data_IF_974107757912
#
_entry.id   IF_974107757912
#
_cell.length_a   1.000
_cell.length_b   1.000
_cell.length_c   1.000
_cell.angle_alpha   90.00
_cell.angle_beta   90.00
_cell.angle_gamma   90.00
#
_symmetry.space_group_name_H-M   'P 1'
#
loop_
_entity.id
_entity.type
_entity.pdbx_description
1 polymer ?
#
# COMPACT_ATOMS: atom_id res chain seq x y z
N UNK A 1 5.20 24.55 -5.71
CA UNK A 1 4.70 23.39 -5.34
C UNK A 1 3.94 22.89 -6.01
N UNK A 2 3.41 22.07 -6.87
CA UNK A 2 2.44 21.38 -7.82
C UNK A 2 0.97 21.58 -6.97
N UNK A 3 -0.08 22.64 -7.94
CA UNK A 3 -1.25 22.45 -7.50
C UNK A 3 -1.95 21.18 -7.47
N UNK A 4 -2.54 20.48 -6.93
CA UNK A 4 -3.14 19.65 -7.29
C UNK A 4 -4.97 19.98 -7.79
N UNK A 5 -5.80 19.66 -8.63
CA UNK A 5 -7.03 20.05 -8.99
C UNK A 5 -8.07 18.69 -8.37
N UNK A 6 -8.63 19.16 -7.25
CA UNK A 6 -8.94 18.04 -6.64
C UNK A 6 -10.41 17.56 -7.61
N UNK A 7 -10.90 18.57 -8.14
CA UNK A 7 -11.96 18.47 -9.30
C UNK A 7 -11.24 17.92 -10.79
N UNK A 8 -10.56 17.97 -11.08
CA UNK A 8 -10.04 16.82 -11.90
C UNK A 8 -9.72 14.95 -11.51
N UNK A 9 -9.93 15.03 -10.57
CA UNK A 9 -9.57 13.87 -10.04
C UNK A 9 -10.68 13.52 -9.70
N UNK A 10 -12.20 13.80 -9.22
CA UNK A 10 -13.32 13.88 -9.23
C UNK A 10 -13.96 13.86 -10.74
N UNK A 11 -13.68 14.61 -11.18
CA UNK A 11 -13.98 14.02 -12.92
C UNK A 11 -13.89 13.02 -12.98
N UNK A 12 -12.53 12.46 -13.31
CA UNK A 12 -11.85 10.99 -13.82
C UNK A 12 -12.85 9.74 -12.97
N UNK A 13 -13.01 9.68 -11.48
CA UNK A 13 -13.61 8.64 -10.78
C UNK A 13 -14.95 8.90 -11.59
N UNK A 14 -15.40 9.99 -11.72
CA UNK A 14 -17.34 10.45 -12.34
C UNK A 14 -17.48 9.48 -13.28
N UNK A 15 -16.29 9.56 -14.83
CA UNK A 15 -16.47 8.65 -15.65
C UNK A 15 -16.70 6.95 -15.36
N UNK A 16 -16.39 6.35 -14.40
CA UNK A 16 -16.33 5.26 -14.26
C UNK A 16 -17.74 5.03 -13.72
N UNK A 17 -18.53 4.04 -14.66
CA UNK A 17 -19.76 3.57 -14.36
C UNK A 17 -20.77 2.86 -13.15
N UNK A 18 -19.77 2.40 -12.26
CA UNK A 18 -19.68 1.95 -11.24
C UNK A 18 -19.96 3.37 -9.62
N UNK A 19 -19.33 4.97 -10.49
CA UNK A 19 -19.39 5.67 -9.46
C UNK A 19 -21.07 6.52 -9.51
N UNK A 20 -21.77 6.82 -8.59
CA UNK A 20 -22.30 8.07 -8.82
C UNK A 20 -22.11 9.69 -8.14
N UNK A 21 -21.46 9.29 -7.08
CA UNK A 21 -20.73 10.63 -6.82
C UNK A 21 -19.35 10.09 -6.63
N UNK A 22 -18.53 11.51 -6.42
CA UNK A 22 -17.17 11.24 -6.05
C UNK A 22 -16.38 12.72 -5.52
N UNK A 23 -15.71 12.42 -4.15
CA UNK A 23 -15.35 13.60 -3.56
C UNK A 23 -14.07 13.33 -3.18
N UNK A 24 -13.44 14.23 -3.03
CA UNK A 24 -11.79 14.27 -3.17
C UNK A 24 -11.07 15.33 -2.25
N UNK A 25 -10.54 14.80 -1.14
CA UNK A 25 -9.99 16.04 -0.05
C UNK A 25 -8.47 15.76 0.13
N UNK A 26 -7.81 16.82 0.05
CA UNK A 26 -6.36 16.45 0.92
C UNK A 26 -6.63 16.16 2.77
N UNK A 27 -5.95 15.04 3.20
CA UNK A 27 -5.94 15.36 4.86
C UNK A 27 -4.51 14.89 4.97
N UNK A 28 -4.10 16.01 6.48
CA UNK A 28 -2.97 15.55 6.87
C UNK A 28 -2.81 14.16 7.64
N UNK A 29 -1.89 13.66 7.21
CA UNK A 29 -1.58 11.99 7.94
C UNK A 29 -0.67 12.45 8.67
N UNK A 30 0.14 11.25 9.38
CA UNK A 30 1.62 11.34 10.18
C UNK A 30 2.63 11.33 8.98
N UNK A 31 2.80 10.85 7.49
CA UNK A 31 3.33 11.38 6.36
C UNK A 31 3.33 12.90 5.54
N UNK A 32 2.46 13.10 5.64
CA UNK A 32 2.58 14.91 5.45
C UNK A 32 0.57 14.26 5.12
N UNK A 33 0.36 15.09 4.07
CA UNK A 33 -1.04 15.89 3.45
C UNK A 33 -1.29 14.34 2.02
N UNK A 34 -2.08 13.71 2.14
CA UNK A 34 -2.37 12.65 1.64
C UNK A 34 -4.04 12.88 0.91
N UNK A 35 -3.94 12.42 -0.22
CA UNK A 35 -5.61 12.62 -1.30
C UNK A 35 -6.19 11.56 -0.56
N UNK A 36 -7.55 12.13 -0.57
CA UNK A 36 -8.90 10.55 0.37
C UNK A 36 -9.81 10.95 -0.65
N UNK A 37 -9.95 9.68 -1.43
CA UNK A 37 -11.48 9.75 -2.38
C UNK A 37 -12.57 8.79 -1.58
N UNK A 38 -13.57 9.85 -1.39
CA UNK A 38 -14.88 9.61 -1.20
C UNK A 38 -16.52 9.25 -2.13
N UNK A 39 -16.28 7.64 -2.05
CA UNK A 39 -17.01 7.53 -3.72
C UNK A 39 -18.34 6.86 -2.92
N UNK A 40 -19.08 7.44 -3.53
CA UNK A 40 -21.08 6.86 -3.51
C UNK A 40 -21.13 5.99 -4.55
N UNK A 41 -21.13 5.02 -4.75
CA UNK A 41 -21.59 3.74 -5.93
C UNK A 41 -23.15 3.76 -6.77
N UNK A 42 -23.30 3.47 -8.09
CA UNK A 42 -24.20 3.67 -8.64
C UNK A 42 -25.24 2.45 -7.87
N UNK A 43 -24.57 1.62 -8.04
CA UNK A 43 -25.83 0.62 -6.51
C UNK A 43 -25.55 0.96 -5.42
N UNK A 44 -26.55 0.76 -4.63
CA UNK A 44 -26.79 0.97 -3.34
C UNK A 44 -25.88 -0.38 -2.35
N UNK A 45 -26.11 -1.57 -3.19
CA UNK A 45 -25.30 -2.85 -2.71
C UNK A 45 -24.31 -2.45 -3.14
N UNK A 46 -23.53 -1.93 -3.93
CA UNK A 46 -21.81 -2.16 -3.93
C UNK A 46 -21.09 -0.82 -2.63
N UNK A 47 -21.90 0.15 -1.89
CA UNK A 47 -21.36 0.27 -0.36
C UNK A 47 -21.26 -0.98 0.30
N UNK A 48 -22.37 -1.40 0.49
CA UNK A 48 -22.56 -2.63 1.45
C UNK A 48 -22.08 -3.92 1.15
N UNK A 49 -21.68 -3.67 -0.32
CA UNK A 49 -21.16 -5.47 -0.80
C UNK A 49 -20.06 -5.63 -0.08
N UNK A 50 -19.65 -7.26 -0.05
CA UNK A 50 -18.26 -7.51 0.38
C UNK A 50 -17.03 -6.95 0.10
N UNK A 51 -15.98 -7.38 1.13
CA UNK A 51 -14.45 -6.68 0.82
C UNK A 51 -14.34 -7.12 -0.37
N UNK A 52 -13.95 -8.45 -0.89
CA UNK A 52 -13.95 -8.73 -2.32
C UNK A 52 -14.14 -8.25 -3.63
N UNK A 53 -15.49 -7.52 -3.37
CA UNK A 53 -15.80 -6.51 -4.63
C UNK A 53 -15.83 -5.27 -4.36
N UNK A 54 -15.63 -4.71 -3.18
CA UNK A 54 -15.23 -3.16 -2.79
C UNK A 54 -13.55 -3.19 -3.36
N UNK A 55 -12.60 -4.62 -3.09
CA UNK A 55 -11.76 -4.66 -3.87
C UNK A 55 -11.37 -4.44 -4.95
N UNK A 56 -11.89 -5.12 -5.41
CA UNK A 56 -11.98 -5.63 -7.03
C UNK A 56 -12.57 -3.99 -7.63
N UNK A 57 -13.04 -3.24 -7.33
CA UNK A 57 -13.70 -2.02 -7.57
C UNK A 57 -12.57 -1.20 -7.24
N UNK A 58 -11.86 -0.87 -6.79
CA UNK A 58 -10.76 -0.31 -5.56
C UNK A 58 -9.78 -0.42 -7.00
N UNK A 59 -9.47 -1.14 -7.36
CA UNK A 59 -8.35 -1.71 -8.09
C UNK A 59 -8.94 -1.63 -9.51
N UNK A 60 -10.19 -1.23 -9.90
CA UNK A 60 -10.40 -0.43 -11.11
C UNK A 60 -10.45 0.46 -11.14
N UNK A 61 -10.87 1.58 -10.02
CA UNK A 61 -10.83 2.90 -10.33
C UNK A 61 -9.22 3.86 -10.30
N UNK A 62 -8.17 2.91 -9.20
CA UNK A 62 -6.76 3.23 -9.35
C UNK A 62 -5.96 3.07 -10.45
N UNK A 63 -6.43 2.07 -11.56
CA UNK A 63 -6.30 1.83 -12.45
C UNK A 63 -6.34 2.81 -13.44
N UNK A 64 -7.38 3.31 -13.42
CA UNK A 64 -8.23 4.13 -14.46
C UNK A 64 -7.81 6.04 -14.08
N UNK A 65 -7.39 6.10 -12.96
CA UNK A 65 -6.61 7.09 -12.43
C UNK A 65 -5.08 7.65 -12.95
N UNK A 66 -4.49 6.40 -12.66
CA UNK A 66 -3.06 5.64 -13.32
C UNK A 66 -2.84 6.24 -14.44
N UNK A 67 -3.65 5.76 -15.33
CA UNK A 67 -3.93 5.59 -16.79
C UNK A 67 -4.44 7.27 -17.52
N UNK A 68 -4.69 8.12 -16.86
CA UNK A 68 -5.34 8.99 -16.90
C UNK A 68 -5.18 10.17 -15.73
N UNK A 69 -4.13 9.70 -15.14
CA UNK A 69 -3.69 11.57 -14.42
C UNK A 69 -2.03 11.06 -13.41
N UNK A 70 -1.10 12.08 -13.35
CA UNK A 70 0.04 11.91 -12.72
C UNK A 70 -0.24 11.04 -11.26
N UNK A 71 0.71 9.97 -11.26
CA UNK A 71 0.77 9.42 -10.11
C UNK A 71 0.43 10.10 -8.61
N UNK A 72 1.31 11.43 -8.35
CA UNK A 72 0.99 12.05 -7.39
C UNK A 72 -0.39 12.72 -7.17
N UNK A 73 -1.30 12.81 -8.06
CA UNK A 73 -2.52 12.70 -8.55
C UNK A 73 -3.44 11.52 -8.33
N UNK A 74 -2.84 10.51 -7.84
CA UNK A 74 -3.93 9.14 -7.14
C UNK A 74 -4.23 9.20 -5.78
N UNK A 75 -5.27 9.42 -5.51
CA UNK A 75 -5.40 9.18 -4.08
C UNK A 75 -5.21 7.76 -3.12
N UNK A 76 -4.70 7.79 -2.28
CA UNK A 76 -4.03 6.95 -1.32
C UNK A 76 -5.41 6.00 -0.86
N UNK A 77 -6.27 6.46 -0.80
CA UNK A 77 -7.45 5.98 0.30
C UNK A 77 -8.17 6.18 -0.95
N UNK A 78 -9.68 5.08 -0.97
CA UNK A 78 -10.47 4.88 -1.70
C UNK A 78 -11.73 4.36 -1.19
N UNK A 79 -12.46 5.47 -0.32
CA UNK A 79 -13.63 4.83 0.75
C UNK A 79 -14.76 5.18 -0.38
N UNK A 80 -15.81 3.75 0.25
CA UNK A 80 -17.36 3.78 -0.51
C UNK A 80 -18.04 4.33 0.43
N UNK A 81 -19.04 5.20 0.33
CA UNK A 81 -20.31 5.51 1.32
C UNK A 81 -21.21 5.23 0.97
N UNK A 82 -22.72 4.91 1.39
CA UNK A 82 -23.83 5.13 1.22
C UNK A 82 -24.41 6.25 0.03
N UNK A 83 -23.92 7.40 0.77
CA UNK A 83 -24.15 8.87 0.82
C UNK A 83 -23.19 9.91 0.92
N UNK A 84 -22.33 10.88 0.43
CA UNK A 84 -22.27 12.34 1.56
C UNK A 84 -22.84 12.62 1.96
N UNK A 85 -22.19 12.57 3.43
CA UNK A 85 -22.84 13.52 4.54
C UNK A 85 -23.02 15.30 4.28
N UNK A 86 -24.24 15.85 4.19
CA UNK A 86 -24.83 17.10 3.68
C UNK A 86 -25.03 17.90 5.53
N UNK A 87 -24.53 18.89 5.37
CA UNK A 87 -24.74 19.99 6.14
C UNK A 87 -26.17 20.26 6.20
N UNK A 88 -26.75 21.17 7.08
CA UNK A 88 -28.22 21.42 6.79
C UNK A 88 -28.94 22.48 5.65
N UNK A 89 -27.32 22.73 4.92
CA UNK A 89 -27.47 24.26 4.10
C UNK A 89 -27.31 23.44 2.34
N UNK A 90 -27.34 21.77 2.58
CA UNK A 90 -27.21 21.16 1.30
C UNK A 90 -25.95 21.27 0.80
N UNK A 91 -24.67 21.38 1.48
CA UNK A 91 -23.30 21.27 1.09
C UNK A 91 -23.11 20.31 1.91
N UNK A 92 -21.70 19.67 0.80
CA UNK A 92 -21.43 18.46 1.78
C UNK A 92 -20.07 18.55 3.00
N UNK A 93 -20.73 17.90 4.32
CA UNK A 93 -20.07 18.47 5.55
C UNK A 93 -18.85 17.72 5.39
N UNK A 94 -17.84 18.05 5.24
CA UNK A 94 -16.20 17.57 5.06
C UNK A 94 -15.85 17.28 6.58
N UNK A 95 -16.80 17.91 7.56
CA UNK A 95 -16.73 17.10 9.05
C UNK A 95 -17.03 16.06 9.37
N UNK A 96 -17.96 15.97 8.95
CA UNK A 96 -18.72 14.33 9.04
C UNK A 96 -18.14 12.76 8.20
N UNK A 97 -17.32 13.64 7.50
CA UNK A 97 -16.55 12.42 6.96
C UNK A 97 -16.18 11.35 7.48
N UNK A 98 -16.04 10.02 6.85
CA UNK A 98 -15.17 8.82 8.04
C UNK A 98 -13.31 9.36 7.99
N UNK A 99 -13.05 9.33 8.95
CA UNK A 99 -11.29 9.16 8.52
C UNK A 99 -10.78 8.15 7.94
N UNK A 100 -9.78 8.56 7.16
CA UNK A 100 -9.40 7.23 6.18
C UNK A 100 -8.23 6.82 7.25
N UNK A 101 -9.00 5.48 8.23
CA UNK A 101 -8.31 4.63 9.25
C UNK A 101 -8.10 3.61 8.14
N UNK A 102 -6.26 3.48 8.58
CA UNK A 102 -5.90 2.13 8.41
C UNK A 102 -6.55 1.11 8.69
N UNK A 103 -7.23 0.83 9.56
CA UNK A 103 -8.20 -0.26 9.93
C UNK A 103 -9.43 -1.01 9.00
N UNK A 104 -9.88 0.08 8.25
CA UNK A 104 -10.93 0.08 7.24
C UNK A 104 -10.28 -0.65 5.80
N UNK A 105 -8.96 -0.20 5.71
CA UNK A 105 -8.38 -0.38 4.49
C UNK A 105 -7.85 -2.35 4.70
N UNK A 106 -7.35 -2.85 6.26
CA UNK A 106 -7.20 -3.89 6.35
C UNK A 106 -7.81 -4.91 6.61
N UNK A 107 -9.38 -4.75 5.92
CA UNK A 107 -10.52 -5.66 6.29
C UNK A 107 -10.37 -6.78 5.28
N UNK A 108 -9.40 -6.94 4.32
CA UNK A 108 -8.91 -8.23 3.71
C UNK A 108 -7.83 -9.07 3.77
N UNK A 109 -7.52 -8.46 5.04
CA UNK A 109 -5.88 -8.90 5.64
C UNK A 109 -5.72 -10.84 5.81
N UNK A 110 -5.21 -10.48 4.55
CA UNK A 110 -4.05 -11.79 4.30
C UNK A 110 -2.79 -12.07 5.04
N UNK A 111 -3.10 -12.95 6.23
CA UNK A 111 -2.22 -12.83 7.24
C UNK A 111 -0.54 -13.78 6.82
N UNK A 112 0.79 -12.66 6.73
CA UNK A 112 1.69 -13.61 6.05
C UNK A 112 2.14 -14.65 7.16
N UNK A 113 2.47 -15.55 6.03
CA UNK A 113 2.54 -17.26 6.61
C UNK A 113 3.84 -17.87 6.51
N UNK A 114 4.54 -17.56 5.52
CA UNK A 114 6.51 -17.91 5.38
C UNK A 114 7.06 -16.68 6.58
N UNK A 115 7.57 -17.58 7.18
CA UNK A 115 9.11 -16.97 8.28
C UNK A 115 9.04 -15.73 7.26
N UNK A 116 10.04 -15.67 6.16
CA UNK A 116 10.57 -14.18 5.59
C UNK A 116 9.41 -13.29 5.41
N UNK A 117 7.61 -13.48 5.20
CA UNK A 117 6.47 -12.91 4.97
C UNK A 117 6.65 -11.93 6.25
N UNK A 118 6.34 -13.15 7.43
CA UNK A 118 6.30 -12.65 8.80
C UNK A 118 7.29 -11.54 9.31
N UNK A 119 8.88 -11.76 9.15
CA UNK A 119 9.85 -10.68 9.43
C UNK A 119 9.73 -9.66 8.56
N UNK A 120 9.68 -9.89 7.17
CA UNK A 120 9.51 -8.36 6.56
C UNK A 120 8.06 -7.20 6.88
N UNK A 121 6.84 -8.60 7.30
CA UNK A 121 5.84 -7.27 7.94
C UNK A 121 6.02 -7.01 9.11
N UNK A 122 6.86 -7.56 9.88
CA UNK A 122 7.51 -6.88 11.29
C UNK A 122 7.73 -5.23 11.12
N UNK A 123 8.87 -5.52 10.19
CA UNK A 123 9.82 -4.54 9.46
C UNK A 123 9.13 -3.31 9.20
N UNK A 124 7.94 -3.77 8.56
CA UNK A 124 6.71 -3.12 7.99
C UNK A 124 6.05 -2.11 9.07
N UNK A 125 5.48 -2.75 9.83
CA UNK A 125 4.82 -2.76 11.31
C UNK A 125 5.00 -1.62 12.23
N UNK A 126 7.04 -1.78 12.16
CA UNK A 126 7.82 -0.60 13.15
C UNK A 126 7.92 0.36 12.40
N UNK A 127 7.99 0.38 11.19
CA UNK A 127 8.55 1.85 10.56
C UNK A 127 7.71 2.61 10.22
N UNK A 128 5.85 2.15 9.68
CA UNK A 128 4.71 2.32 9.64
C UNK A 128 3.90 2.50 10.92
N UNK A 129 4.43 2.22 12.03
CA UNK A 129 3.66 2.32 13.35
C UNK A 129 2.09 1.81 13.09
N UNK A 130 2.59 0.48 12.63
CA UNK A 130 1.14 -0.19 12.42
C UNK A 130 1.16 -0.94 13.57
N UNK A 131 -0.58 -1.63 13.56
CA UNK A 131 -0.34 -2.86 14.63
C UNK A 131 -0.26 -3.96 13.74
N UNK A 132 -0.79 -4.21 12.89
CA UNK A 132 -0.30 -5.59 11.85
C UNK A 132 -0.63 -4.56 10.29
N UNK A 133 0.40 -6.03 9.82
CA UNK A 133 0.77 -5.47 7.90
C UNK A 133 0.58 -7.01 7.06
N UNK A 134 -0.68 -7.05 5.90
CA UNK A 134 -1.15 -8.19 4.94
C UNK A 134 -0.26 -8.35 4.08
N UNK A 135 -0.28 -9.31 3.60
CA UNK A 135 0.18 -9.66 2.41
C UNK A 135 -0.52 -8.84 1.21
N UNK A 136 -1.71 -8.12 0.85
CA UNK A 136 -2.34 -7.64 -0.10
C UNK A 136 -1.78 -6.17 0.27
N UNK A 137 -1.37 -6.00 1.65
CA UNK A 137 -1.19 -4.23 1.71
C UNK A 137 -0.01 -3.84 1.50
N UNK A 138 -0.48 -2.19 0.46
CA UNK A 138 0.51 -1.61 -0.62
C UNK A 138 1.33 -0.48 0.99
N UNK A 139 2.57 -0.51 0.53
CA UNK A 139 3.58 0.13 1.79
C UNK A 139 3.03 1.76 1.56
N UNK A 140 2.66 2.54 0.16
CA UNK A 140 2.29 4.21 0.13
C UNK A 140 1.27 3.62 0.43
N UNK A 141 -0.15 3.31 0.15
CA UNK A 141 -1.06 3.14 0.80
C UNK A 141 -1.40 3.32 2.53
N UNK A 142 -0.76 2.65 2.91
CA UNK A 142 -0.15 2.55 4.55
C UNK A 142 0.17 3.82 5.09
N UNK A 143 0.85 4.76 4.08
CA UNK A 143 1.44 5.59 4.87
C UNK A 143 2.89 5.87 4.51
N UNK A 144 3.60 4.64 3.48
CA UNK A 144 4.67 4.57 3.67
C UNK A 144 4.99 6.00 2.72
N UNK A 145 6.83 6.52 2.31
CA UNK A 145 6.75 7.02 1.36
C UNK A 145 8.43 6.81 1.39
N UNK A 146 9.12 8.08 0.47
CA UNK A 146 10.28 7.46 -0.56
C UNK A 146 11.45 7.02 1.10
N UNK A 147 11.43 8.21 1.65
CA UNK A 147 12.24 8.12 3.11
C UNK A 147 12.04 6.93 4.09
N UNK A 148 10.70 6.25 4.38
CA UNK A 148 10.50 4.97 5.23
C UNK A 148 10.61 3.90 4.38
N UNK A 149 10.80 4.35 2.83
CA UNK A 149 11.34 3.06 2.35
C UNK A 149 12.72 2.89 1.67
N UNK A 150 13.68 3.85 2.36
CA UNK A 150 14.98 3.48 2.73
C UNK A 150 14.99 2.81 3.76
N UNK A 151 14.65 3.32 4.81
CA UNK A 151 14.60 2.71 5.93
C UNK A 151 14.05 1.30 6.44
N UNK A 152 12.69 0.87 5.14
CA UNK A 152 12.81 -0.31 5.51
C UNK A 152 13.86 -1.65 4.55
N UNK A 153 14.22 -0.92 3.74
CA UNK A 153 15.22 -1.75 3.02
C UNK A 153 16.39 -1.58 3.75
N UNK A 154 17.22 -0.20 4.37
CA UNK A 154 18.10 -0.39 5.55
C UNK A 154 17.97 -1.54 6.57
N UNK A 155 16.97 -1.74 7.22
CA UNK A 155 16.59 -2.95 8.28
C UNK A 155 16.68 -4.35 7.65
N UNK A 156 15.64 -4.29 6.59
CA UNK A 156 16.04 -5.86 5.72
C UNK A 156 17.56 -6.52 5.50
N UNK A 157 18.44 -5.57 4.99
CA UNK A 157 19.96 -5.54 4.26
C UNK A 157 20.20 -5.82 6.24
N UNK A 158 19.79 -5.20 7.01
CA UNK A 158 20.56 -5.43 8.47
C UNK A 158 20.04 -6.75 9.06
N UNK A 159 18.86 -7.24 9.04
CA UNK A 159 18.40 -8.07 9.53
C UNK A 159 18.36 -9.52 8.91
N UNK A 160 18.36 -9.58 7.79
CA UNK A 160 18.48 -10.76 6.83
C UNK A 160 19.29 -10.62 6.03
N UNK A 161 20.16 -9.82 6.04
CA UNK A 161 21.81 -9.91 5.41
C UNK A 161 21.15 -10.05 3.31
N UNK A 162 20.00 -9.15 3.17
CA UNK A 162 20.02 -9.29 1.98
C UNK A 162 20.55 -8.09 1.02
N UNK A 163 21.15 -7.71 -0.14
CA UNK A 163 21.71 -6.74 -1.01
C UNK A 163 19.94 -6.50 -1.32
N UNK A 164 19.43 -5.25 -1.09
CA UNK A 164 18.86 -4.48 -1.96
C UNK A 164 18.27 -3.28 -2.35
N UNK A 165 17.83 -2.60 -3.08
CA UNK A 165 17.72 -1.68 -3.34
C UNK A 165 16.09 -0.55 -3.36
N UNK A 166 16.08 0.40 -2.99
CA UNK A 166 14.65 0.93 -2.38
C UNK A 166 13.91 0.95 -3.85
N UNK A 167 14.90 0.95 -4.83
CA UNK A 167 13.52 0.64 -6.02
C UNK A 167 12.84 -0.43 -6.31
N UNK A 168 13.12 -1.27 -5.15
CA UNK A 168 12.28 -2.66 -5.55
C UNK A 168 10.96 -2.85 -4.79
N UNK A 169 11.18 -1.78 -3.90
CA UNK A 169 9.72 -1.40 -2.81
C UNK A 169 8.29 -0.76 -3.91
N UNK A 170 9.43 0.11 -4.84
CA UNK A 170 8.32 1.09 -5.86
C UNK A 170 8.03 -0.01 -6.68
N UNK A 171 8.37 -0.52 -7.39
CA UNK A 171 8.63 -2.33 -8.36
C UNK A 171 7.40 -2.93 -7.60
N UNK A 172 7.69 -3.55 -6.36
CA UNK A 172 6.57 -4.35 -5.75
C UNK A 172 6.07 -3.82 -4.70
N UNK A 173 5.28 -3.14 -4.68
CA UNK A 173 4.86 -2.03 -3.51
C UNK A 173 3.50 -3.04 -2.30
N UNK A 174 3.18 -4.19 -2.90
CA UNK A 174 2.44 -5.13 -1.85
C UNK A 174 3.27 -5.43 -0.97
N UNK A 175 3.41 -6.40 0.21
CA UNK A 175 4.40 -7.26 1.09
C UNK A 175 4.47 -8.53 0.40
N UNK A 176 3.61 -9.05 0.67
CA UNK A 176 3.09 -10.37 -0.65
C UNK A 176 4.41 -10.42 -1.56
N UNK A 177 4.11 -8.81 -2.82
CA UNK A 177 5.11 -9.17 -3.46
C UNK A 177 6.54 -8.58 -3.87
N UNK A 178 6.64 -7.86 -2.80
CA UNK A 178 7.79 -7.97 -2.40
C UNK A 178 8.61 -8.88 -2.10
N UNK A 179 7.94 -9.95 -0.73
CA UNK A 179 8.97 -10.92 -0.29
C UNK A 179 8.56 -11.89 -1.56
N UNK A 180 7.84 -12.14 -1.93
CA UNK A 180 7.94 -13.28 -3.58
C UNK A 180 9.22 -12.55 -4.59
N UNK A 181 9.37 -11.30 -4.70
CA UNK A 181 10.46 -11.18 -5.03
C UNK A 181 12.06 -11.68 -4.57
N UNK A 182 11.64 -11.06 -3.17
CA UNK A 182 12.73 -11.27 -2.36
C UNK A 182 13.37 -12.87 -2.17
N UNK A 183 12.25 -14.01 -2.20
CA UNK A 183 12.40 -15.14 -2.19
C UNK A 183 12.90 -15.81 -3.57
N UNK A 184 12.77 -15.06 -4.92
CA UNK A 184 13.61 -15.24 -6.09
C UNK A 184 14.59 -15.40 -6.27
N UNK A 185 14.80 -13.83 -5.74
CA UNK A 185 16.30 -13.26 -5.64
C UNK A 185 17.18 -14.08 -4.17
N UNK A 186 16.74 -14.52 -3.27
CA UNK A 186 17.49 -15.45 -2.51
C UNK A 186 17.22 -16.45 -2.61
N UNK A 187 17.28 -17.01 -3.49
CA UNK A 187 17.27 -18.53 -4.26
C UNK A 187 18.57 -18.77 -4.68
N UNK A 188 18.74 -17.46 -4.95
CA UNK A 188 20.55 -17.10 -5.66
C UNK A 188 21.89 -16.68 -4.66
N UNK A 189 21.02 -17.12 -4.03
CA UNK A 189 22.54 -17.13 -2.42
C UNK A 189 23.34 -18.23 -3.26
N UNK A 190 24.83 -17.62 -3.83
CA UNK A 190 25.55 -18.32 -3.87
C UNK A 190 26.06 -19.61 -2.93
N UNK A 191 25.79 -20.36 -3.32
CA UNK A 191 25.76 -21.65 -2.67
C UNK A 191 27.22 -22.19 -2.91
N UNK A 192 28.12 -21.44 -3.56
CA UNK A 192 29.15 -21.63 -3.84
C UNK A 192 30.53 -20.98 -2.66
N UNK A 193 29.66 -19.69 -2.01
CA UNK A 193 30.37 -19.08 -1.11
C UNK A 193 30.26 -19.61 0.22
N UNK A 194 29.13 -20.59 1.00
CA UNK A 194 29.34 -21.35 2.01
C UNK A 194 30.08 -22.83 1.76
N UNK A 195 29.72 -23.67 0.21
CA UNK A 195 31.23 -24.47 0.31
C UNK A 195 32.58 -24.21 0.06
N UNK A 196 32.76 -22.96 -0.17
CA UNK A 196 33.99 -21.99 -0.06
C UNK A 196 34.24 -22.24 1.63
N UNK A 197 33.54 -21.94 2.23
CA UNK A 197 33.61 -21.54 3.97
C UNK A 197 33.64 -22.76 4.25
N UNK A 198 33.18 -23.91 4.04
CA UNK A 198 33.20 -25.17 4.36
C UNK A 198 34.72 -25.70 4.47
N UNK A 199 35.13 -26.11 3.10
CA UNK A 199 36.44 -26.36 2.26
C UNK A 199 37.76 -25.68 2.73
N UNK A 200 37.23 -24.26 2.94
CA UNK A 200 38.74 -23.31 4.23
C UNK A 200 38.23 -24.24 5.35
N UNK A 201 37.05 -24.33 6.30
CA UNK A 201 37.32 -24.78 7.71
C UNK A 201 37.41 -26.22 7.74
N UNK A 202 37.44 -27.53 6.54
CA UNK A 202 37.78 -28.45 6.86
C UNK A 202 39.58 -28.44 6.24
N UNK A 203 40.21 -27.41 5.75
CA UNK A 203 41.85 -27.35 5.22
C UNK A 203 41.72 -26.88 6.38
N UNK A 204 41.31 -26.51 8.01
CA UNK A 204 42.45 -25.39 8.84
C UNK A 204 41.91 -26.80 9.90
N UNK A 205 40.82 -28.04 9.65
CA UNK A 205 41.32 -29.03 10.57
C UNK A 205 42.26 -30.11 10.50
N UNK A 206 42.63 -30.17 9.73
CA UNK A 206 43.98 -31.17 8.72
C UNK A 206 45.31 -30.78 9.14
N UNK A 207 45.55 -29.59 10.02
CA UNK A 207 46.98 -29.35 10.50
C UNK A 207 47.27 -29.73 11.91
#
# INVERSE_FOLDING_TARGET
GFRIELGEIEACLGEHPAVREALVIAVEGAAGAQLVAYLVPQAEALASATLEVQAALRNELKALLRDSLPEYMVPAHLLFLERLPLSPNGKVDRKALPAPDASLLQEAYVAPRSELECQVAAIWQEVLKLQRVGLDDHFFELGGHSLLAINVISRIQLELGMKLTPQLLFQFPTLGLFVSNLEKAGGQVDTSKLNKLEALLDEMEEV
#
